data_IF_095383497910
#
_entry.id   IF_095383497910
#
_cell.length_a   1.000
_cell.length_b   1.000
_cell.length_c   1.000
_cell.angle_alpha   90.00
_cell.angle_beta   90.00
_cell.angle_gamma   90.00
#
_symmetry.space_group_name_H-M   'P 1'
#
loop_
_entity.id
_entity.type
_entity.pdbx_description
1 polymer ?
#
# COMPACT_ATOMS: atom_id res chain seq x y z
N UNK A 1 -12.35 -19.08 18.61
CA UNK A 1 -13.50 -19.87 19.14
C UNK A 1 -14.61 -19.78 19.84
N UNK A 2 -14.17 -19.35 21.15
CA UNK A 2 -15.71 -18.76 21.75
C UNK A 2 -16.51 -17.65 21.26
N UNK A 3 -16.02 -16.96 20.65
CA UNK A 3 -16.49 -15.47 19.62
C UNK A 3 -17.83 -16.27 19.20
N UNK A 4 -17.21 -16.73 17.94
CA UNK A 4 -18.15 -17.51 17.15
C UNK A 4 -19.42 -17.75 17.56
N UNK A 5 -19.20 -18.79 18.47
CA UNK A 5 -20.18 -19.77 19.29
C UNK A 5 -20.90 -18.73 19.80
N UNK A 6 -20.91 -17.59 20.49
CA UNK A 6 -21.35 -16.57 21.18
C UNK A 6 -22.37 -15.80 20.27
N UNK A 7 -21.78 -15.39 19.13
CA UNK A 7 -22.27 -14.96 17.81
C UNK A 7 -23.40 -15.95 17.30
N UNK A 8 -23.11 -16.94 17.17
CA UNK A 8 -24.25 -17.88 16.23
C UNK A 8 -25.09 -17.88 17.39
N UNK A 9 -25.05 -18.24 18.82
CA UNK A 9 -26.02 -18.47 19.87
C UNK A 9 -27.23 -16.94 19.11
N UNK A 10 -26.37 -15.86 19.33
CA UNK A 10 -27.13 -14.51 19.28
C UNK A 10 -27.96 -14.14 17.91
N UNK A 11 -27.12 -14.71 17.14
CA UNK A 11 -28.11 -14.91 15.36
C UNK A 11 -28.69 -15.57 15.73
N UNK A 12 -28.82 -16.75 16.35
CA UNK A 12 -29.61 -17.86 16.18
C UNK A 12 -31.30 -17.54 17.24
N UNK A 13 -31.20 -16.56 18.37
CA UNK A 13 -32.37 -16.42 18.94
C UNK A 13 -32.67 -14.96 17.83
N UNK A 14 -32.38 -14.31 17.32
CA UNK A 14 -32.77 -13.27 16.06
C UNK A 14 -33.64 -14.22 14.87
N UNK A 15 -33.03 -15.37 14.60
CA UNK A 15 -34.03 -16.54 13.89
C UNK A 15 -35.40 -16.78 14.12
N UNK A 16 -34.73 -17.47 15.40
CA UNK A 16 -36.33 -17.99 16.39
C UNK A 16 -37.11 -16.94 16.66
N UNK A 17 -36.94 -15.56 16.64
CA UNK A 17 -38.27 -14.24 16.81
C UNK A 17 -38.21 -13.77 15.43
N UNK A 18 -37.74 -14.46 14.32
CA UNK A 18 -38.23 -14.13 13.24
C UNK A 18 -39.24 -15.72 13.03
N UNK A 19 -39.06 -16.80 13.31
CA UNK A 19 -39.61 -17.92 12.81
C UNK A 19 -40.66 -17.51 14.14
N UNK A 20 -42.08 -17.07 13.90
CA UNK A 20 -43.27 -16.73 14.70
C UNK A 20 -43.85 -18.22 14.53
N UNK A 21 -44.08 -18.96 13.80
CA UNK A 21 -44.96 -20.16 13.73
C UNK A 21 -44.79 -21.52 14.13
N UNK A 22 -42.65 -21.33 14.67
CA UNK A 22 -41.89 -22.15 15.23
C UNK A 22 -41.67 -23.35 14.26
N UNK A 23 -41.54 -23.05 12.59
CA UNK A 23 -41.85 -24.21 11.73
C UNK A 23 -40.50 -24.27 11.58
N UNK A 24 -39.95 -23.56 12.05
CA UNK A 24 -38.01 -23.76 11.67
C UNK A 24 -37.97 -23.24 9.85
N UNK A 25 -38.86 -22.24 9.44
CA UNK A 25 -38.81 -21.94 8.42
C UNK A 25 -39.02 -20.12 8.49
N UNK A 26 -38.23 -19.22 7.86
CA UNK A 26 -38.22 -18.06 8.20
C UNK A 26 -37.81 -17.27 6.12
N UNK A 27 -38.79 -16.38 5.91
CA UNK A 27 -38.83 -15.81 4.87
C UNK A 27 -37.67 -15.57 4.09
N UNK A 28 -37.27 -15.94 2.68
CA UNK A 28 -35.91 -15.32 2.34
C UNK A 28 -35.83 -13.58 2.32
N UNK A 29 -36.82 -12.78 2.32
CA UNK A 29 -36.90 -11.72 2.57
C UNK A 29 -35.98 -11.18 4.18
N UNK A 30 -36.69 -11.78 4.83
CA UNK A 30 -36.36 -11.66 6.25
C UNK A 30 -34.71 -12.20 6.53
N UNK A 31 -34.65 -13.49 6.08
CA UNK A 31 -33.32 -13.78 5.80
C UNK A 31 -32.19 -12.57 5.13
N UNK A 32 -32.23 -12.39 3.96
CA UNK A 32 -31.95 -11.43 3.30
C UNK A 32 -31.51 -9.77 4.42
N UNK A 33 -32.29 -9.16 4.73
CA UNK A 33 -32.43 -8.13 5.81
C UNK A 33 -31.41 -8.24 6.58
N UNK A 34 -31.71 -9.38 7.36
CA UNK A 34 -31.17 -10.36 8.54
C UNK A 34 -29.54 -10.08 7.68
N UNK A 35 -29.01 -10.69 7.09
CA UNK A 35 -28.00 -10.90 6.26
C UNK A 35 -27.41 -9.60 6.69
N UNK A 36 -28.02 -8.49 5.41
CA UNK A 36 -27.73 -7.32 5.34
C UNK A 36 -27.13 -6.43 6.80
N UNK A 37 -27.84 -6.57 7.90
CA UNK A 37 -27.74 -5.79 9.01
C UNK A 37 -26.19 -6.49 9.69
N UNK A 38 -25.91 -7.53 9.63
CA UNK A 38 -25.46 -8.48 10.05
C UNK A 38 -23.72 -8.11 9.69
N UNK A 39 -24.18 -8.01 8.00
CA UNK A 39 -22.19 -6.79 7.55
C UNK A 39 -22.47 -5.98 7.75
N UNK A 40 -23.65 -5.09 8.26
CA UNK A 40 -23.27 -3.65 8.30
C UNK A 40 -22.80 -3.59 10.05
N UNK A 41 -23.57 -4.20 10.72
CA UNK A 41 -23.33 -4.51 12.48
C UNK A 41 -21.88 -4.75 12.48
N UNK A 42 -21.63 -6.42 12.07
CA UNK A 42 -19.81 -6.32 12.23
C UNK A 42 -19.00 -6.08 11.35
N UNK A 43 -19.42 -4.73 10.62
CA UNK A 43 -18.02 -3.95 9.67
C UNK A 43 -17.77 -4.95 8.14
N UNK A 44 -18.27 -5.91 8.13
CA UNK A 44 -17.65 -6.73 6.93
C UNK A 44 -18.34 -6.30 5.73
N UNK A 45 -16.82 -5.67 4.99
CA UNK A 45 -17.24 -5.34 3.17
C UNK A 45 -18.50 -6.48 2.82
N UNK A 46 -18.79 -5.83 2.24
CA UNK A 46 -19.94 -7.12 1.58
C UNK A 46 -20.40 -5.87 0.24
N UNK A 47 -20.48 -6.73 -1.02
CA UNK A 47 -21.18 -6.34 -2.27
C UNK A 47 -22.76 -6.07 -2.35
N UNK A 48 -23.08 -5.27 -2.64
CA UNK A 48 -24.81 -5.44 -2.51
C UNK A 48 -25.48 -6.25 -3.30
N UNK A 49 -24.64 -6.43 -4.62
CA UNK A 49 -24.86 -7.28 -5.66
C UNK A 49 -24.69 -8.68 -5.70
N UNK A 50 -23.71 -9.18 -5.08
CA UNK A 50 -23.59 -10.56 -4.58
C UNK A 50 -24.31 -10.68 -3.52
N UNK A 51 -24.56 -9.95 -2.74
CA UNK A 51 -26.09 -10.36 -1.52
C UNK A 51 -27.37 -10.54 -2.12
N UNK A 52 -27.51 -9.91 -3.62
CA UNK A 52 -28.66 -10.04 -3.73
C UNK A 52 -28.65 -11.57 -5.05
N UNK A 53 -27.61 -11.42 -5.92
CA UNK A 53 -27.59 -13.06 -6.25
C UNK A 53 -27.43 -14.21 -5.42
N UNK A 54 -26.59 -14.21 -4.09
CA UNK A 54 -27.11 -15.06 -3.43
C UNK A 54 -28.57 -15.42 -2.27
N UNK A 55 -29.40 -14.26 -2.52
CA UNK A 55 -30.82 -14.36 -2.62
C UNK A 55 -31.31 -14.37 -3.73
N UNK A 56 -31.39 -14.66 -5.07
CA UNK A 56 -32.14 -14.82 -6.08
C UNK A 56 -33.14 -15.87 -6.18
N UNK A 57 -34.63 -15.31 -6.96
CA UNK A 57 -35.65 -16.47 -6.54
C UNK A 57 -35.62 -17.91 -7.12
N UNK A 58 -34.23 -18.09 -7.79
CA UNK A 58 -34.17 -19.52 -8.03
C UNK A 58 -34.10 -20.20 -6.63
N UNK A 59 -34.27 -21.64 -6.68
CA UNK A 59 -34.29 -22.79 -5.82
C UNK A 59 -32.69 -23.14 -5.59
N UNK A 60 -31.37 -21.99 -5.82
CA UNK A 60 -30.56 -22.69 -6.04
C UNK A 60 -29.72 -21.62 -4.81
N UNK A 61 -30.64 -20.66 -4.21
CA UNK A 61 -30.00 -19.80 -2.87
C UNK A 61 -29.62 -20.52 -1.49
N UNK A 62 -28.90 -20.13 -0.73
CA UNK A 62 -28.80 -20.62 0.66
C UNK A 62 -30.11 -20.75 1.37
N UNK A 63 -30.88 -20.09 1.28
CA UNK A 63 -32.03 -20.43 1.84
C UNK A 63 -32.94 -21.81 1.00
N UNK A 64 -32.74 -22.49 0.04
CA UNK A 64 -33.49 -23.45 -0.38
C UNK A 64 -33.03 -24.69 -0.23
N UNK A 65 -32.07 -24.88 -0.57
CA UNK A 65 -30.71 -26.55 -0.74
C UNK A 65 -30.16 -26.57 0.56
N UNK A 66 -29.55 -25.59 0.96
CA UNK A 66 -28.76 -25.69 2.30
C UNK A 66 -28.67 -25.36 3.69
N UNK A 67 -29.88 -24.27 3.34
CA UNK A 67 -30.08 -23.89 4.72
C UNK A 67 -29.51 -22.28 4.94
N UNK A 68 -29.65 -21.62 5.79
CA UNK A 68 -29.27 -20.55 5.91
C UNK A 68 -28.10 -20.40 6.94
N UNK A 69 -27.98 -21.36 7.95
CA UNK A 69 -26.97 -21.49 8.55
C UNK A 69 -25.89 -21.79 8.40
N UNK A 70 -25.56 -22.73 7.53
CA UNK A 70 -24.19 -22.79 6.79
C UNK A 70 -24.01 -21.61 5.93
N UNK A 71 -24.86 -21.05 4.89
CA UNK A 71 -24.41 -19.58 4.53
C UNK A 71 -24.09 -18.40 5.65
N UNK A 72 -25.13 -18.78 6.64
CA UNK A 72 -24.28 -17.69 7.79
C UNK A 72 -23.01 -17.75 8.41
N UNK A 73 -22.23 -19.30 8.61
CA UNK A 73 -21.14 -19.30 8.70
C UNK A 73 -20.09 -19.40 7.38
N UNK A 74 -20.29 -19.59 6.31
CA UNK A 74 -19.04 -19.37 4.95
C UNK A 74 -19.26 -17.86 4.79
N UNK A 75 -20.19 -17.04 4.66
CA UNK A 75 -19.93 -15.85 4.75
C UNK A 75 -19.92 -14.96 5.29
N UNK A 76 -20.14 -15.20 6.33
CA UNK A 76 -20.51 -13.61 7.70
C UNK A 76 -19.59 -14.33 8.43
N UNK A 77 -19.91 -15.45 9.23
CA UNK A 77 -19.04 -15.56 10.32
C UNK A 77 -17.74 -16.16 10.19
N UNK A 78 -17.18 -16.95 9.32
CA UNK A 78 -15.93 -16.78 8.53
C UNK A 78 -14.99 -15.58 8.13
N UNK A 79 -15.91 -14.26 7.73
CA UNK A 79 -15.09 -13.06 7.55
C UNK A 79 -15.40 -12.39 8.65
N UNK A 80 -15.84 -12.52 10.17
CA UNK A 80 -15.49 -12.20 11.38
C UNK A 80 -14.67 -12.85 11.90
N UNK A 81 -13.73 -12.29 11.41
CA UNK A 81 -11.83 -12.95 12.43
C UNK A 81 -12.66 -12.47 13.32
N UNK A 82 -11.86 -13.13 14.59
CA UNK A 82 -12.21 -13.24 15.99
C UNK A 82 -11.15 -11.87 16.20
N UNK A 83 -12.10 -10.69 16.06
CA UNK A 83 -11.11 -9.57 16.29
C UNK A 83 -10.42 -9.61 17.30
N UNK A 84 -9.36 -9.14 17.42
CA UNK A 84 -8.52 -8.38 18.30
C UNK A 84 -8.40 -6.59 17.89
N UNK A 85 -9.33 -6.52 17.85
CA UNK A 85 -9.97 -4.91 17.35
C UNK A 85 -9.94 -3.93 18.36
N UNK A 86 -9.26 -3.00 19.29
CA UNK A 86 -8.29 -2.64 18.30
C UNK A 86 -7.07 -2.53 18.93
N UNK A 87 -6.23 -3.64 18.90
CA UNK A 87 -5.18 -3.72 18.97
C UNK A 87 -4.09 -3.71 17.67
N UNK A 88 -4.99 -4.31 16.75
CA UNK A 88 -4.15 -4.64 15.59
C UNK A 88 -3.87 -3.13 14.70
N UNK A 89 -4.16 -1.99 14.58
CA UNK A 89 -4.16 -1.00 13.83
C UNK A 89 -3.62 0.25 15.10
N UNK A 90 -3.72 -0.29 16.41
CA UNK A 90 -2.61 0.55 17.54
C UNK A 90 -1.10 0.31 17.35
N UNK A 91 -0.48 1.76 17.70
CA UNK A 91 0.85 1.58 18.07
C UNK A 91 1.61 3.12 18.90
N UNK A 92 2.92 2.36 18.95
CA UNK A 92 3.45 3.34 20.44
C UNK A 92 4.26 4.01 19.81
N UNK A 93 4.36 5.60 20.01
CA UNK A 93 5.41 6.19 19.75
C UNK A 93 6.22 7.01 20.73
N UNK A 94 7.36 5.97 21.26
CA UNK A 94 8.11 6.53 22.44
C UNK A 94 8.90 7.63 22.19
N UNK A 95 8.98 8.45 23.41
CA UNK A 95 10.05 9.64 22.86
C UNK A 95 10.31 9.75 24.52
N UNK A 96 11.66 10.00 24.87
CA UNK A 96 12.08 10.16 26.06
C UNK A 96 11.62 10.65 27.24
N UNK A 97 10.33 11.47 27.15
CA UNK A 97 9.47 11.81 28.25
C UNK A 97 8.08 10.92 27.94
N UNK A 98 7.52 10.68 27.09
CA UNK A 98 6.02 10.21 27.07
C UNK A 98 6.29 9.35 25.96
N UNK A 99 4.96 8.40 26.20
CA UNK A 99 4.60 7.56 25.01
C UNK A 99 3.00 8.09 24.73
N UNK A 100 3.14 7.91 23.35
CA UNK A 100 1.83 8.54 22.64
C UNK A 100 1.25 7.25 21.89
N UNK A 101 -0.16 6.81 22.63
CA UNK A 101 -0.49 5.63 21.53
C UNK A 101 -1.71 6.49 20.48
N UNK A 102 -1.13 5.88 19.07
CA UNK A 102 -2.32 6.52 18.19
C UNK A 102 -2.60 5.01 17.68
N UNK A 103 -3.97 5.01 16.88
CA UNK A 103 -4.36 4.59 16.20
C UNK A 103 -4.52 4.71 14.65
N UNK A 104 -4.54 3.92 13.69
CA UNK A 104 -4.64 3.66 12.48
C UNK A 104 -6.14 3.21 12.29
N UNK A 105 -7.13 3.75 10.98
CA UNK A 105 -8.26 3.15 10.51
C UNK A 105 -8.30 1.24 10.14
N UNK A 106 -7.05 1.15 9.72
CA UNK A 106 -6.90 -0.12 9.21
C UNK A 106 -5.25 -0.75 9.19
N UNK A 107 -5.05 -2.05 8.85
CA UNK A 107 -3.56 -2.62 9.37
C UNK A 107 -2.67 -2.02 8.57
N UNK A 108 -2.71 -1.45 6.90
CA UNK A 108 -1.94 -1.23 5.88
C UNK A 108 -1.59 0.21 5.99
N UNK A 109 -2.41 1.17 6.82
CA UNK A 109 -2.53 2.52 7.26
C UNK A 109 -1.67 1.85 8.56
N UNK A 110 -1.24 1.73 9.33
CA UNK A 110 -0.82 1.25 10.55
C UNK A 110 0.84 1.11 10.33
N UNK A 111 1.23 0.43 9.17
CA UNK A 111 2.73 -0.53 8.64
C UNK A 111 2.62 0.99 7.92
N UNK A 112 2.27 1.89 6.73
CA UNK A 112 2.80 2.63 5.95
C UNK A 112 3.30 4.49 7.28
N UNK A 113 2.16 4.01 8.26
CA UNK A 113 2.55 5.23 9.40
C UNK A 113 3.26 4.94 10.09
N UNK A 114 3.92 3.57 10.73
CA UNK A 114 5.01 3.33 10.80
C UNK A 114 6.20 3.05 10.53
N UNK A 115 6.04 2.97 9.09
CA UNK A 115 7.60 3.02 8.00
C UNK A 115 7.82 4.11 7.86
N UNK A 116 7.07 4.92 7.79
CA UNK A 116 7.02 6.85 7.87
C UNK A 116 7.45 7.30 8.50
N UNK A 117 7.44 7.00 10.20
CA UNK A 117 8.20 7.74 11.27
C UNK A 117 9.74 7.37 11.36
N UNK A 118 9.81 5.61 11.36
CA UNK A 118 10.89 4.77 11.22
C UNK A 118 11.55 5.60 10.68
N UNK A 119 11.39 5.97 9.46
CA UNK A 119 11.79 6.59 8.19
C UNK A 119 12.56 7.99 8.58
N UNK A 120 11.75 8.78 9.10
CA UNK A 120 11.69 10.25 9.60
C UNK A 120 12.99 9.98 10.95
N UNK A 121 12.70 9.22 11.83
CA UNK A 121 13.39 8.91 12.95
C UNK A 121 15.01 8.76 12.36
N UNK A 122 15.20 7.97 11.51
CA UNK A 122 16.12 7.07 10.83
C UNK A 122 16.86 8.43 10.20
N UNK A 123 16.34 9.03 9.39
CA UNK A 123 16.47 10.58 8.25
C UNK A 123 17.58 11.82 9.78
N UNK A 124 16.56 11.60 11.08
CA UNK A 124 17.08 12.74 11.74
C UNK A 124 18.66 12.20 12.14
N UNK A 125 18.68 10.72 12.70
CA UNK A 125 19.69 10.11 13.80
C UNK A 125 20.79 10.36 12.23
N UNK A 126 20.77 10.13 11.27
CA UNK A 126 21.40 9.61 10.90
C UNK A 126 22.09 11.72 10.04
N UNK A 127 21.30 12.56 10.19
CA UNK A 127 21.29 13.80 9.86
C UNK A 127 20.90 13.78 8.17
N UNK A 128 20.82 12.66 7.41
CA UNK A 128 20.76 12.64 6.08
C UNK A 128 19.44 13.35 5.12
N UNK A 129 19.40 13.92 4.02
CA UNK A 129 18.41 14.47 3.61
C UNK A 129 17.57 13.50 3.07
N UNK A 130 16.08 13.49 2.41
CA UNK A 130 15.35 12.67 2.02
C UNK A 130 15.82 12.12 1.00
N UNK A 131 15.63 10.59 0.82
CA UNK A 131 16.08 9.78 -0.62
C UNK A 131 16.19 11.08 -1.87
N UNK A 132 14.81 11.57 -1.85
CA UNK A 132 14.21 12.60 -2.89
C UNK A 132 15.14 13.59 -3.07
N UNK A 133 15.82 14.14 -2.20
CA UNK A 133 17.15 15.31 -2.47
C UNK A 133 18.23 14.71 -2.45
N UNK A 134 18.48 13.35 -2.08
CA UNK A 134 19.83 12.65 -2.49
C UNK A 134 19.61 12.58 -4.31
N UNK A 135 18.89 11.59 -4.44
CA UNK A 135 18.41 11.51 -5.96
C UNK A 135 18.71 12.37 -6.57
N UNK A 136 18.16 14.03 -6.24
CA UNK A 136 18.24 15.02 -6.89
C UNK A 136 19.53 15.82 -6.81
N UNK A 137 20.27 15.60 -5.85
CA UNK A 137 21.43 16.01 -5.94
C UNK A 137 22.56 15.15 -6.92
N UNK A 138 22.04 13.78 -6.91
CA UNK A 138 23.06 12.94 -7.79
C UNK A 138 22.67 13.17 -9.39
N UNK A 139 21.42 13.97 -9.80
CA UNK A 139 21.03 14.04 -11.40
C UNK A 139 21.93 15.58 -11.60
N UNK A 140 22.41 16.04 -10.54
CA UNK A 140 23.01 17.08 -10.47
C UNK A 140 24.50 16.96 -11.29
N UNK A 141 24.92 16.19 -9.91
CA UNK A 141 26.76 16.00 -10.39
C UNK A 141 26.66 15.31 -11.47
N UNK A 142 25.81 14.24 -12.27
CA UNK A 142 25.94 13.48 -13.06
C UNK A 142 25.97 14.65 -14.08
N UNK A 143 25.31 15.83 -14.47
CA UNK A 143 24.89 16.52 -15.36
C UNK A 143 26.12 17.78 -15.41
N UNK A 144 27.03 18.23 -13.82
CA UNK A 144 27.97 19.01 -14.07
C UNK A 144 29.04 17.66 -14.65
N UNK A 145 29.38 16.67 -14.11
CA UNK A 145 30.27 16.05 -14.95
C UNK A 145 30.26 15.51 -15.71
N UNK A 146 29.09 15.37 -17.24
CA UNK A 146 29.28 15.17 -18.18
C UNK A 146 29.20 16.66 -18.97
N UNK A 147 28.62 18.05 -18.32
CA UNK A 147 29.82 19.17 -19.22
C UNK A 147 31.19 19.18 -18.49
N UNK A 148 31.92 18.77 -17.38
CA UNK A 148 33.49 18.45 -17.61
C UNK A 148 34.11 17.91 -18.73
N UNK A 149 33.43 16.86 -18.89
CA UNK A 149 33.89 16.31 -19.71
C UNK A 149 33.48 16.38 -20.90
N UNK A 150 32.95 17.40 -21.45
CA UNK A 150 32.49 18.07 -22.50
C UNK A 150 33.77 19.41 -22.74
N UNK A 151 33.69 20.52 -21.90
CA UNK A 151 34.92 20.63 -21.53
C UNK A 151 36.35 20.48 -21.70
N UNK A 152 36.66 19.30 -21.09
CA UNK A 152 38.20 18.59 -21.14
C UNK A 152 38.34 18.71 -22.31
N UNK A 153 37.40 17.68 -23.31
CA UNK A 153 38.01 17.47 -24.40
C UNK A 153 37.85 18.65 -25.53
N UNK A 154 37.02 19.64 -25.25
CA UNK A 154 37.12 20.80 -26.42
C UNK A 154 38.19 21.29 -26.03
N UNK A 155 39.41 21.47 -24.70
CA UNK A 155 40.49 21.92 -24.16
C UNK A 155 41.66 21.65 -24.77
N UNK A 156 41.15 19.80 -24.86
CA UNK A 156 42.02 19.13 -25.60
C UNK A 156 42.29 19.11 -27.32
N UNK A 157 41.24 19.12 -27.75
CA UNK A 157 41.22 19.63 -29.11
C UNK A 157 41.71 21.00 -29.56
N UNK A 158 41.68 22.21 -28.92
CA UNK A 158 41.86 23.03 -28.70
C UNK A 158 43.53 23.15 -28.80
N UNK A 159 44.07 22.47 -27.66
CA UNK A 159 45.35 22.63 -27.48
C UNK A 159 46.26 21.21 -28.62
N UNK A 160 45.38 20.41 -29.30
CA UNK A 160 45.80 19.79 -30.36
C UNK A 160 46.49 20.41 -31.76
N UNK A 161 45.48 21.48 -31.77
CA UNK A 161 45.22 22.35 -32.78
C UNK A 161 46.50 23.48 -32.59
N UNK A 162 46.54 24.16 -31.68
CA UNK A 162 47.89 24.62 -31.41
C UNK A 162 49.24 24.31 -31.57
N UNK A 163 49.62 22.92 -31.01
CA UNK A 163 50.56 22.13 -31.45
C UNK A 163 50.80 21.65 -33.11
N UNK A 164 49.21 21.32 -34.00
CA UNK A 164 49.82 21.27 -35.50
C UNK A 164 50.74 22.91 -35.67
N UNK A 165 49.17 23.70 -35.35
CA UNK A 165 49.83 25.28 -35.94
C UNK A 165 51.44 25.49 -35.90
N UNK A 166 51.74 25.28 -34.50
CA UNK A 166 53.34 25.42 -34.26
C UNK A 166 54.06 24.41 -35.07
N UNK A 167 53.67 23.01 -35.25
CA UNK A 167 54.14 22.40 -36.32
C UNK A 167 55.14 23.03 -37.52
N UNK A 168 53.82 23.15 -38.10
CA UNK A 168 53.65 23.62 -39.78
C UNK A 168 54.21 24.84 -39.99
N UNK A 169 54.26 25.97 -39.03
CA UNK A 169 55.61 26.78 -38.65
C UNK A 169 56.56 26.22 -38.48
N UNK A 170 57.23 25.66 -37.72
CA UNK A 170 58.61 25.09 -37.73
C UNK A 170 58.91 24.71 -38.95
N UNK A 171 58.00 23.78 -39.99
CA UNK A 171 58.14 22.72 -40.83
C UNK A 171 58.35 23.91 -41.88
N UNK A 172 57.35 25.15 -42.10
CA UNK A 172 58.07 26.14 -42.95
C UNK A 172 59.47 26.83 -42.55
N UNK A 173 59.60 27.59 -41.47
CA UNK A 173 60.94 27.77 -40.63
C UNK A 173 62.09 26.77 -41.46
N UNK A 174 62.29 25.83 -41.81
CA UNK A 174 62.91 24.47 -41.88
C UNK A 174 62.80 24.70 -43.39
N UNK A 175 62.05 24.73 -44.15
CA UNK A 175 61.44 24.63 -45.72
C UNK A 175 62.70 26.18 -45.87
N UNK A 176 62.20 27.11 -45.99
CA UNK A 176 63.03 28.49 -45.49
C UNK A 176 64.62 28.40 -45.99
N UNK A 177 64.58 27.73 -44.82
CA UNK A 177 66.23 27.22 -44.22
C UNK A 177 66.72 26.81 -45.09
N UNK A 178 66.85 25.65 -45.93
CA UNK A 178 66.83 24.64 -46.62
C UNK A 178 66.82 25.14 -48.36
N UNK A 179 65.96 26.16 -48.88
CA UNK A 179 66.10 27.14 -49.60
C UNK A 179 67.35 27.71 -49.81
N UNK A 180 67.79 28.55 -48.81
CA UNK A 180 68.72 29.39 -48.71
C UNK A 180 69.85 28.88 -48.73
#
# INVERSE_FOLDING_TARGET
MALRKELLKSIWYAFTALDVEKSGKVSKSQLKVLSHNLYTVLNIPHDPVALEEHFRDDDDGPVSSQGYMPYLNKYILDKVLPDREGKRCMFCVKTASRTYEMSASDTRQRQEWTAAIQTAIRLQAEGKTSLHKDLKQKRREQREQRERRRAAKEEELLRLQQLQEEKERKLQELELLQEA
#
